data_IF_999215036197
#
_entry.id   IF_999215036197
#
_cell.length_a   1.000
_cell.length_b   1.000
_cell.length_c   1.000
_cell.angle_alpha   90.00
_cell.angle_beta   90.00
_cell.angle_gamma   90.00
#
_symmetry.space_group_name_H-M   'P 1'
#
loop_
_entity.id
_entity.type
_entity.pdbx_description
1 polymer ?
#
# COMPACT_ATOMS: atom_id res chain seq x y z
N UNK A 1 -3.19 10.96 -14.87
CA UNK A 1 -2.16 9.43 -15.33
C UNK A 1 -3.06 8.73 -15.93
N UNK A 2 -3.37 8.31 -17.06
CA UNK A 2 -3.77 7.03 -17.54
C UNK A 2 -2.77 6.09 -18.18
N UNK A 3 -3.15 4.96 -17.69
CA UNK A 3 -2.06 3.50 -18.27
C UNK A 3 -3.10 2.42 -18.39
N UNK A 4 -2.18 1.47 -19.04
CA UNK A 4 -3.09 -0.17 -19.18
C UNK A 4 -1.45 -0.80 -18.53
N UNK A 5 -0.86 -0.15 -17.43
CA UNK A 5 -0.18 -1.03 -16.76
C UNK A 5 -0.47 -1.29 -15.61
N UNK A 6 -0.39 -2.58 -15.32
CA UNK A 6 -0.58 -2.93 -13.81
C UNK A 6 -0.08 -2.87 -12.82
N UNK A 7 1.44 -2.63 -13.07
CA UNK A 7 2.15 -1.74 -12.19
C UNK A 7 2.92 -0.32 -12.48
N UNK A 8 2.04 1.01 -12.79
CA UNK A 8 2.51 1.37 -13.77
C UNK A 8 3.74 2.84 -12.78
N UNK A 9 3.65 2.47 -11.44
CA UNK A 9 4.21 3.44 -10.76
C UNK A 9 4.42 2.80 -9.49
N UNK A 10 5.69 2.90 -8.22
CA UNK A 10 5.74 2.34 -7.37
C UNK A 10 4.90 3.26 -6.42
N UNK A 11 4.14 2.67 -5.27
CA UNK A 11 3.45 3.24 -4.36
C UNK A 11 3.89 2.80 -3.33
N UNK A 12 4.28 3.54 -2.32
CA UNK A 12 4.60 3.17 -0.73
C UNK A 12 3.32 3.45 -0.08
N UNK A 13 3.46 2.37 0.97
CA UNK A 13 2.01 2.01 1.70
C UNK A 13 1.75 3.59 2.72
N UNK A 14 2.49 4.53 2.88
CA UNK A 14 2.78 5.70 3.69
C UNK A 14 2.35 6.79 2.68
N UNK A 15 2.33 6.68 1.06
CA UNK A 15 1.86 7.56 0.31
C UNK A 15 0.56 8.23 0.49
N UNK A 16 0.85 9.78 0.08
CA UNK A 16 0.06 10.45 0.34
C UNK A 16 -0.39 10.89 -0.49
N UNK A 17 -0.54 10.86 -2.01
CA UNK A 17 -0.54 11.68 -3.13
C UNK A 17 -0.94 11.09 -4.47
N UNK A 18 -1.21 9.76 -4.45
CA UNK A 18 -1.98 8.63 -5.32
C UNK A 18 -3.12 8.65 -4.70
N UNK A 19 -4.31 8.94 -6.00
CA UNK A 19 -5.33 7.86 -5.68
C UNK A 19 -5.38 7.05 -7.55
N UNK A 20 -5.69 5.96 -7.03
CA UNK A 20 -6.05 5.11 -7.80
C UNK A 20 -6.86 4.20 -8.36
N UNK A 21 -7.69 4.46 -9.32
CA UNK A 21 -8.97 4.03 -9.67
C UNK A 21 -8.89 3.01 -11.21
N UNK A 22 -9.34 1.73 -10.62
CA UNK A 22 -9.11 1.01 -11.86
C UNK A 22 -10.48 0.80 -12.69
N UNK A 23 -10.63 1.74 -13.77
CA UNK A 23 -11.73 1.44 -14.99
C UNK A 23 -12.12 -0.07 -15.22
N UNK A 24 -13.15 -0.30 -15.46
CA UNK A 24 -13.52 -1.60 -16.55
C UNK A 24 -13.42 -1.52 -17.69
N UNK A 25 -13.29 -2.58 -18.46
CA UNK A 25 -12.65 -1.82 -19.95
C UNK A 25 -14.42 -2.36 -20.77
N UNK A 26 -15.69 -2.13 -19.89
CA UNK A 26 -16.53 -2.39 -20.66
C UNK A 26 -16.92 -2.07 -21.96
N UNK A 27 -16.76 -1.00 -22.50
CA UNK A 27 -16.82 -0.59 -23.47
C UNK A 27 -15.48 -0.18 -24.96
N UNK A 28 -14.71 -1.15 -24.45
CA UNK A 28 -13.26 -1.05 -24.78
C UNK A 28 -13.19 -0.85 -26.60
N UNK A 29 -14.24 -1.47 -26.71
CA UNK A 29 -14.04 -1.78 -28.50
C UNK A 29 -15.66 -1.17 -29.11
N UNK A 30 -16.09 -0.43 -28.21
CA UNK A 30 -17.47 0.29 -28.41
C UNK A 30 -17.69 1.38 -29.25
N UNK A 31 -17.34 1.92 -30.48
CA UNK A 31 -17.25 3.03 -31.25
C UNK A 31 -18.15 3.88 -31.01
N UNK A 32 -19.71 2.93 -31.24
CA UNK A 32 -20.77 3.70 -31.29
C UNK A 32 -21.11 4.51 -29.61
N UNK A 33 -20.63 3.75 -28.93
CA UNK A 33 -20.47 4.62 -27.58
C UNK A 33 -19.84 5.80 -27.42
N UNK A 34 -18.50 5.40 -27.91
CA UNK A 34 -17.53 6.53 -27.78
C UNK A 34 -17.79 7.99 -28.50
N UNK A 35 -18.35 7.29 -30.02
CA UNK A 35 -19.23 8.85 -30.82
C UNK A 35 -20.05 9.18 -30.16
N UNK A 36 -21.35 8.13 -29.81
CA UNK A 36 -22.38 9.57 -29.20
C UNK A 36 -22.12 9.92 -27.82
N UNK A 37 -21.13 9.45 -26.90
CA UNK A 37 -20.24 10.32 -25.96
C UNK A 37 -19.49 11.51 -26.47
N UNK A 38 -19.07 11.15 -27.51
CA UNK A 38 -18.19 12.58 -28.29
C UNK A 38 -18.62 13.85 -28.47
N UNK A 39 -19.85 13.16 -28.98
CA UNK A 39 -21.28 13.95 -29.40
C UNK A 39 -21.62 15.13 -28.26
N UNK A 40 -21.42 14.87 -27.16
CA UNK A 40 -22.33 15.01 -26.11
C UNK A 40 -21.72 16.05 -25.29
N UNK A 41 -20.30 16.16 -25.53
CA UNK A 41 -18.90 17.33 -25.26
C UNK A 41 -19.68 18.81 -25.87
N UNK A 42 -20.99 19.03 -25.76
CA UNK A 42 -21.53 20.80 -26.09
C UNK A 42 -21.01 21.45 -25.30
N UNK A 43 -20.55 23.04 -25.43
CA UNK A 43 -20.87 23.88 -24.90
C UNK A 43 -21.85 23.96 -23.72
N UNK A 44 -22.78 23.70 -23.81
CA UNK A 44 -24.04 23.60 -22.98
C UNK A 44 -23.50 22.86 -21.84
N UNK A 45 -22.74 21.50 -22.54
CA UNK A 45 -22.52 20.31 -20.83
C UNK A 45 -21.63 20.86 -20.41
N UNK A 46 -20.11 21.95 -21.03
CA UNK A 46 -19.38 22.25 -20.26
C UNK A 46 -19.68 23.50 -18.82
N UNK A 47 -20.69 24.04 -19.63
CA UNK A 47 -21.53 25.47 -18.69
C UNK A 47 -21.75 24.74 -17.61
N UNK A 48 -22.75 23.67 -17.74
CA UNK A 48 -23.52 22.88 -16.62
C UNK A 48 -22.45 22.23 -15.89
N UNK A 49 -21.42 21.41 -16.42
CA UNK A 49 -20.15 21.25 -15.85
C UNK A 49 -19.90 21.72 -14.96
N UNK A 50 -19.23 22.93 -15.46
CA UNK A 50 -18.71 24.05 -14.70
C UNK A 50 -19.73 24.61 -13.14
N UNK A 51 -21.23 24.85 -13.35
CA UNK A 51 -22.00 25.19 -12.72
C UNK A 51 -22.31 24.53 -11.14
N UNK A 52 -21.95 22.50 -11.86
CA UNK A 52 -22.14 21.35 -11.21
C UNK A 52 -20.46 22.01 -10.06
N UNK A 53 -19.51 21.92 -10.48
CA UNK A 53 -18.59 21.84 -9.68
C UNK A 53 -18.10 23.23 -9.04
N UNK A 54 -19.04 24.62 -9.28
CA UNK A 54 -18.49 25.88 -8.62
C UNK A 54 -20.20 25.78 -7.71
N UNK A 55 -20.82 25.08 -6.97
CA UNK A 55 -22.14 25.10 -6.43
C UNK A 55 -21.67 23.41 -5.60
N UNK A 56 -20.64 22.71 -5.70
CA UNK A 56 -20.60 22.13 -4.25
C UNK A 56 -20.13 22.21 -3.30
N UNK A 57 -20.46 22.38 -2.33
CA UNK A 57 -19.98 22.07 -1.25
C UNK A 57 -18.97 21.87 -0.76
N UNK A 58 -17.23 22.37 -0.28
CA UNK A 58 -16.38 21.72 -0.23
C UNK A 58 -15.85 21.94 1.30
N UNK A 59 -16.71 22.58 1.69
CA UNK A 59 -16.24 22.97 3.39
C UNK A 59 -15.12 22.48 4.30
N UNK A 60 -16.21 20.39 4.10
CA UNK A 60 -15.37 19.79 4.60
C UNK A 60 -14.21 19.01 4.13
N UNK A 61 -14.26 19.15 2.74
CA UNK A 61 -13.36 18.70 2.05
C UNK A 61 -11.69 18.78 2.56
N UNK A 62 -11.44 17.37 2.80
CA UNK A 62 -9.93 17.46 2.93
C UNK A 62 -8.84 16.59 1.59
N UNK A 63 -8.07 17.31 0.62
CA UNK A 63 -7.38 17.24 -0.25
C UNK A 63 -6.33 16.04 -0.13
N UNK A 64 -5.87 16.06 1.59
CA UNK A 64 -4.93 14.99 2.22
C UNK A 64 -5.51 13.81 2.65
N UNK A 65 -6.36 13.70 2.56
CA UNK A 65 -7.28 12.00 2.95
C UNK A 65 -7.67 12.04 1.35
N UNK A 66 -7.00 10.73 0.89
CA UNK A 66 -6.66 9.85 0.13
C UNK A 66 -7.39 8.74 0.14
N UNK A 67 -8.41 8.49 -0.37
CA UNK A 67 -9.39 6.95 -0.35
C UNK A 67 -7.99 5.79 -0.67
N UNK A 68 -8.12 4.56 0.16
CA UNK A 68 -7.06 3.31 -0.24
C UNK A 68 -7.82 2.62 -1.04
N UNK A 69 -8.16 2.69 -2.26
CA UNK A 69 -8.86 1.59 -2.88
C UNK A 69 -8.05 0.65 -3.31
N UNK A 70 -9.23 -0.74 -3.58
CA UNK A 70 -8.14 -2.09 -3.89
C UNK A 70 -6.80 -1.92 -4.58
N UNK A 71 -7.30 -1.33 -5.96
CA UNK A 71 -6.20 -1.07 -6.75
C UNK A 71 -4.58 -0.43 -6.07
N UNK A 72 -5.24 0.59 -5.24
CA UNK A 72 -4.29 1.32 -4.50
C UNK A 72 -3.70 -0.18 -3.61
N UNK A 73 -4.03 -0.71 -2.95
CA UNK A 73 -3.84 -1.67 -2.19
C UNK A 73 -2.82 -2.71 -3.17
N UNK A 74 -3.22 -3.24 -4.35
CA UNK A 74 -2.57 -4.16 -4.94
C UNK A 74 -1.26 -3.59 -5.73
N UNK A 75 -0.84 -2.69 -5.63
CA UNK A 75 -0.07 -1.28 -6.23
C UNK A 75 1.31 -1.39 -4.73
N UNK A 76 0.20 -1.11 -3.78
CA UNK A 76 1.14 -0.73 -2.48
C UNK A 76 1.92 -2.21 -1.87
N UNK A 77 1.29 -3.51 -2.15
CA UNK A 77 1.56 -4.60 -2.11
C UNK A 77 2.96 -5.20 -3.30
N UNK A 78 2.51 -4.77 -4.39
CA UNK A 78 3.47 -5.55 -5.52
C UNK A 78 4.63 -4.08 -5.28
N UNK A 79 4.84 -3.16 -4.94
CA UNK A 79 5.40 -2.33 -4.58
C UNK A 79 6.83 -2.65 -3.14
N UNK A 80 5.96 -3.70 -2.46
CA UNK A 80 7.12 -3.78 -0.92
C UNK A 80 8.45 -4.76 -1.61
N UNK A 81 9.14 -3.85 -0.51
CA UNK A 81 10.70 -5.02 -0.60
C UNK A 81 10.17 -6.18 0.18
N UNK A 82 11.32 -6.97 0.35
CA UNK A 82 11.72 -8.21 0.52
C UNK A 82 12.06 -8.37 1.49
N UNK A 83 12.51 -7.12 2.26
CA UNK A 83 12.75 -6.76 3.56
C UNK A 83 11.08 -6.32 4.62
N UNK A 84 10.08 -5.79 3.63
CA UNK A 84 8.56 -5.43 4.39
C UNK A 84 8.14 -6.62 4.54
N UNK A 85 7.89 -8.04 3.53
CA UNK A 85 7.30 -9.50 3.61
C UNK A 85 7.92 -9.65 4.95
N UNK A 86 9.39 -9.50 4.58
CA UNK A 86 9.91 -10.18 6.46
C UNK A 86 9.20 -9.80 7.62
N UNK A 87 9.51 -8.03 7.49
CA UNK A 87 8.82 -7.82 9.04
C UNK A 87 7.02 -8.23 8.73
N UNK A 88 6.61 -8.00 7.97
CA UNK A 88 5.25 -8.29 7.76
C UNK A 88 4.76 -9.76 7.82
N UNK A 89 5.63 -10.57 7.96
CA UNK A 89 5.36 -12.30 8.44
C UNK A 89 5.83 -12.66 9.83
N UNK A 90 7.12 -11.77 10.47
CA UNK A 90 7.39 -11.87 11.52
C UNK A 90 7.17 -10.05 12.25
N UNK A 91 5.80 -9.96 12.11
CA UNK A 91 5.37 -8.65 12.84
C UNK A 91 5.40 -8.46 14.65
N UNK A 92 5.07 -9.39 14.83
CA UNK A 92 4.32 -9.44 16.51
C UNK A 92 6.23 -9.18 17.05
N UNK A 93 7.50 -10.09 16.63
CA UNK A 93 8.17 -10.37 17.19
C UNK A 93 8.99 -8.57 16.80
N UNK A 94 8.85 -7.89 15.39
CA UNK A 94 9.56 -6.84 15.41
C UNK A 94 8.84 -6.04 16.07
N UNK A 95 7.40 -6.18 16.30
CA UNK A 95 7.01 -4.92 17.11
C UNK A 95 7.47 -5.14 18.87
N UNK A 96 7.82 -6.02 19.33
CA UNK A 96 8.04 -6.55 20.70
C UNK A 96 9.67 -5.77 20.78
N UNK A 97 10.35 -6.76 19.76
CA UNK A 97 11.61 -6.80 19.86
C UNK A 97 11.95 -7.90 19.55
N UNK A 98 13.13 -7.96 18.50
CA UNK A 98 13.67 -9.64 17.91
C UNK A 98 15.29 -9.02 18.07
N UNK A 99 15.70 -10.07 19.06
CA UNK A 99 17.27 -9.96 19.43
C UNK A 99 17.75 -10.25 17.94
N UNK A 100 19.25 -9.77 17.54
CA UNK A 100 19.91 -9.37 16.49
C UNK A 100 20.24 -10.71 15.55
N UNK A 101 20.59 -11.24 16.62
CA UNK A 101 20.95 -13.21 15.90
C UNK A 101 19.41 -13.92 15.31
N UNK A 102 18.65 -13.60 15.93
CA UNK A 102 17.44 -13.80 15.37
C UNK A 102 16.78 -13.17 14.21
N UNK A 103 17.02 -12.23 14.24
CA UNK A 103 16.60 -11.00 13.00
C UNK A 103 17.21 -11.20 11.76
N UNK A 104 18.64 -11.75 12.11
CA UNK A 104 19.32 -12.68 10.93
C UNK A 104 19.26 -13.94 9.80
N UNK A 105 18.30 -14.56 11.39
CA UNK A 105 17.87 -15.80 10.44
C UNK A 105 16.19 -15.44 9.50
N UNK A 106 16.08 -14.39 9.41
CA UNK A 106 15.04 -14.35 8.86
C UNK A 106 16.04 -13.53 7.53
N UNK A 107 16.68 -13.38 7.36
CA UNK A 107 17.54 -12.92 5.74
C UNK A 107 17.31 -13.70 4.95
N UNK A 108 16.22 -13.68 3.67
CA UNK A 108 16.68 -14.01 2.37
C UNK A 108 17.74 -14.69 1.85
N UNK A 109 17.61 -15.84 1.10
CA UNK A 109 18.61 -16.51 0.97
C UNK A 109 19.62 -15.99 -0.20
N UNK A 110 18.69 -14.93 -1.08
CA UNK A 110 19.18 -14.00 -2.00
C UNK A 110 19.88 -13.10 -1.66
N UNK A 111 19.51 -12.47 -0.48
CA UNK A 111 19.94 -10.89 -0.12
C UNK A 111 21.47 -11.06 0.61
N UNK A 112 22.30 -10.42 0.16
CA UNK A 112 23.28 -10.16 1.49
C UNK A 112 22.96 -9.26 2.44
N UNK A 113 23.44 -10.34 3.52
CA UNK A 113 23.63 -9.69 4.91
C UNK A 113 23.94 -8.31 5.08
N UNK A 114 24.97 -8.01 4.80
CA UNK A 114 25.08 -6.52 5.16
C UNK A 114 24.24 -5.74 4.42
N UNK A 115 23.65 -5.80 3.29
CA UNK A 115 22.37 -5.26 2.28
C UNK A 115 21.14 -5.28 3.36
N UNK A 116 20.61 -6.25 3.84
CA UNK A 116 19.49 -7.22 4.85
C UNK A 116 19.82 -5.77 6.13
N UNK A 117 21.31 -5.62 6.91
CA UNK A 117 21.37 -5.62 8.19
C UNK A 117 21.29 -3.57 7.78
N UNK A 118 21.78 -3.16 6.61
CA UNK A 118 21.67 -1.82 6.44
C UNK A 118 20.01 -1.48 6.14
N UNK A 119 18.86 -2.39 5.84
CA UNK A 119 17.97 -2.06 5.35
C UNK A 119 17.31 -2.11 6.39
N UNK A 120 17.43 -3.40 7.59
CA UNK A 120 16.55 -3.12 8.93
C UNK A 120 16.96 -1.87 9.68
N UNK A 121 18.58 -1.34 9.78
CA UNK A 121 18.74 -0.28 10.58
C UNK A 121 17.55 1.30 10.03
N UNK A 122 17.44 1.14 8.41
CA UNK A 122 16.12 2.39 8.37
C UNK A 122 14.80 2.26 8.78
N UNK A 123 14.63 0.59 9.19
CA UNK A 123 12.78 0.77 9.50
C UNK A 123 12.89 0.07 10.88
N UNK A 124 14.22 -0.31 11.59
CA UNK A 124 13.73 -0.46 12.79
C UNK A 124 15.09 -0.11 13.64
N UNK A 125 15.09 0.46 15.06
CA UNK A 125 15.57 0.93 16.26
C UNK A 125 16.77 -0.39 16.61
N UNK A 126 18.11 -0.42 16.67
CA UNK A 126 19.08 -1.41 17.01
C UNK A 126 18.52 -0.51 19.07
N UNK A 127 18.21 -1.43 20.06
CA UNK A 127 18.29 -0.84 21.17
C UNK A 127 19.30 -2.27 22.42
N UNK A 128 19.42 -2.32 23.21
CA UNK A 128 19.62 -2.82 24.51
C UNK A 128 18.26 -3.22 25.16
N UNK A 129 18.28 -4.29 25.68
CA UNK A 129 17.39 -4.89 26.43
C UNK A 129 17.54 -6.26 27.43
N UNK A 130 17.47 -6.43 28.37
CA UNK A 130 17.49 -7.39 29.11
C UNK A 130 16.28 -8.72 28.94
N UNK A 131 16.76 -10.00 28.49
CA UNK A 131 16.42 -10.53 28.30
C UNK A 131 16.96 -12.20 28.62
N UNK A 132 16.19 -12.84 29.30
CA UNK A 132 16.52 -13.51 30.14
C UNK A 132 18.20 -13.52 31.03
N UNK A 133 17.56 -12.56 31.96
CA UNK A 133 18.82 -11.86 32.75
C UNK A 133 20.41 -11.56 32.09
N UNK A 134 20.36 -11.30 30.74
CA UNK A 134 21.41 -11.08 30.08
C UNK A 134 20.67 -9.98 29.47
N UNK A 135 21.78 -8.89 28.89
CA UNK A 135 21.57 -7.88 27.93
C UNK A 135 22.16 -8.07 26.78
N UNK A 136 20.91 -7.99 25.96
CA UNK A 136 21.15 -8.42 24.48
C UNK A 136 20.69 -7.63 23.69
N UNK A 137 21.40 -7.13 22.16
CA UNK A 137 20.82 -6.21 21.22
C UNK A 137 19.59 -6.70 20.37
N UNK A 138 18.44 -6.27 20.38
CA UNK A 138 17.75 -6.37 19.75
C UNK A 138 17.36 -5.06 18.73
N UNK A 139 16.52 -5.71 17.39
CA UNK A 139 16.16 -4.49 16.51
C UNK A 139 14.37 -4.82 17.02
N UNK A 140 13.94 -3.31 16.93
CA UNK A 140 12.47 -3.01 17.17
C UNK A 140 12.13 -2.48 15.91
N UNK A 141 11.20 -2.44 15.39
CA UNK A 141 10.56 -1.43 14.59
C UNK A 141 9.86 -0.20 15.31
N UNK A 142 10.29 0.71 14.38
CA UNK A 142 10.17 1.98 14.70
C UNK A 142 8.75 2.74 14.59
N UNK A 143 8.47 3.17 16.05
CA UNK A 143 6.88 3.60 16.29
C UNK A 143 6.15 4.37 15.33
N UNK A 144 6.75 5.14 14.58
CA UNK A 144 5.64 5.60 13.46
C UNK A 144 5.55 4.56 12.16
N UNK A 145 6.36 3.86 12.17
CA UNK A 145 5.95 2.53 10.72
C UNK A 145 5.13 2.01 11.74
N UNK A 146 4.84 1.76 12.97
CA UNK A 146 3.66 0.59 13.72
C UNK A 146 2.44 0.68 12.81
N UNK A 147 1.73 1.87 13.34
CA UNK A 147 1.00 2.83 12.55
C UNK A 147 0.45 1.74 10.87
N UNK A 148 2.04 2.04 10.15
CA UNK A 148 1.84 1.43 9.07
C UNK A 148 1.61 0.34 8.48
N UNK A 149 2.39 -0.77 9.28
CA UNK A 149 2.28 -2.25 9.41
C UNK A 149 1.10 -2.92 9.92
N UNK A 150 1.05 -1.93 10.77
CA UNK A 150 -1.34 -2.56 11.39
C UNK A 150 -1.51 -2.53 10.77
N UNK A 151 -2.06 -1.24 9.45
CA UNK A 151 -3.06 -1.13 8.21
C UNK A 151 -2.83 -2.19 7.51
N UNK A 152 -1.10 -2.52 7.07
CA UNK A 152 -1.00 -2.97 5.63
C UNK A 152 -0.99 -4.61 6.10
N UNK A 153 -1.40 -4.90 7.63
CA UNK A 153 -1.51 -6.62 7.97
C UNK A 153 -2.85 -6.99 8.01
N UNK A 154 -3.98 -5.90 8.75
CA UNK A 154 -5.38 -5.99 8.54
C UNK A 154 -5.98 -6.13 7.06
N UNK A 155 -5.26 -5.05 5.96
CA UNK A 155 -5.19 -5.01 4.43
C UNK A 155 -4.57 -6.44 4.02
N UNK A 156 -3.96 -7.34 4.27
CA UNK A 156 -3.57 -8.46 4.09
C UNK A 156 -4.39 -9.53 4.37
N UNK A 157 -5.39 -9.75 5.64
CA UNK A 157 -5.69 -10.06 6.26
C UNK A 157 -7.11 -10.00 5.52
N UNK A 158 -8.41 -9.37 5.37
CA UNK A 158 -9.15 -9.23 4.40
C UNK A 158 -9.38 -9.88 3.05
N UNK A 159 -8.14 -9.52 1.90
CA UNK A 159 -7.87 -10.73 0.75
C UNK A 159 -7.84 -12.25 0.77
N UNK A 160 -7.48 -12.72 2.29
CA UNK A 160 -7.26 -14.00 2.26
C UNK A 160 -8.34 -14.24 3.10
N UNK A 161 -9.46 -13.83 3.35
CA UNK A 161 -11.16 -14.38 3.32
C UNK A 161 -12.08 -14.42 2.14
N UNK A 162 -11.64 -14.08 1.40
CA UNK A 162 -12.45 -13.19 -0.11
C UNK A 162 -11.76 -14.24 -0.72
N UNK A 163 -10.34 -14.82 -0.96
CA UNK A 163 -10.15 -15.93 -2.16
C UNK A 163 -10.72 -17.58 -1.16
N UNK A 164 -10.72 -17.74 0.28
CA UNK A 164 -11.05 -18.86 0.22
C UNK A 164 -12.91 -19.12 -0.07
N UNK A 165 -13.98 -17.82 -0.47
CA UNK A 165 -15.05 -18.41 -1.23
C UNK A 165 -15.38 -18.81 -2.34
N UNK A 166 -13.99 -18.43 -3.55
CA UNK A 166 -14.26 -19.18 -4.51
C UNK A 166 -13.82 -20.01 -5.14
N UNK A 167 -13.20 -20.97 -3.79
CA UNK A 167 -12.87 -22.42 -4.10
C UNK A 167 -14.10 -24.05 -3.82
N UNK A 168 -14.90 -23.24 -3.65
CA UNK A 168 -16.53 -23.69 -3.20
C UNK A 168 -17.44 -23.81 -3.93
N UNK A 169 -17.39 -23.67 -5.31
CA UNK A 169 -17.91 -23.63 -6.20
C UNK A 169 -17.26 -25.13 -7.39
#
# INVERSE_FOLDING_TARGET
MVTNNDFPVKIEANDRRYVVCRCKAVHRDDVEYFTSLSNGFTTEFYNNLFTYFMTRNIEGWNQRIIPFTEAKKDIIRASRSQLDDVILQNYLAFKEGVPCTVALQFNPFDVKEKSFQLQLKNKCQRIRKTINEKRTWIYKLNEDLIKLYDRLREEDQDVNEDTNEDDNI
#
